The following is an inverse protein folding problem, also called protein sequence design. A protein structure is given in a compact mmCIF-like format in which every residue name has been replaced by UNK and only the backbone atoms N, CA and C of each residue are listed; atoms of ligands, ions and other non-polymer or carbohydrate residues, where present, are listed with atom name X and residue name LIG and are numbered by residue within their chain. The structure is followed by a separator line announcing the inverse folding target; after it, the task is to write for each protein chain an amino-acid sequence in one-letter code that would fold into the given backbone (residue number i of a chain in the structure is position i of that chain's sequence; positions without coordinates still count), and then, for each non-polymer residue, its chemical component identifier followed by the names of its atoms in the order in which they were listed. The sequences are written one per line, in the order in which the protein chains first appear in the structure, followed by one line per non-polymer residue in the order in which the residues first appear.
data_IF_010568933738
#
_entry.id   IF_010568933738
#
_cell.length_a   1.000
_cell.length_b   1.000
_cell.length_c   1.000
_cell.angle_alpha   90.00
_cell.angle_beta   90.00
_cell.angle_gamma   90.00
#
_symmetry.space_group_name_H-M   'P 1'
#
loop_
_entity.id
_entity.type
_entity.pdbx_description
1 polymer ?
#
# COMPACT_ATOMS: atom_id res chain seq x y z
N UNK A 1 -25.82 13.96 -28.57
CA UNK A 1 -26.02 14.47 -26.69
C UNK A 1 -24.63 13.85 -26.35
N UNK A 2 -23.91 13.13 -26.21
CA UNK A 2 -22.63 12.70 -25.93
C UNK A 2 -22.15 13.85 -26.05
N UNK A 3 -21.81 14.55 -27.27
CA UNK A 3 -20.82 15.34 -27.41
C UNK A 3 -20.87 16.73 -26.77
N UNK A 4 -22.22 16.92 -26.66
CA UNK A 4 -22.30 18.44 -25.38
C UNK A 4 -22.06 18.38 -23.76
N UNK A 5 -22.34 16.99 -23.50
CA UNK A 5 -22.12 16.08 -22.24
C UNK A 5 -20.23 16.09 -22.02
N UNK A 6 -19.80 15.77 -22.88
CA UNK A 6 -18.12 15.55 -22.94
C UNK A 6 -17.77 17.17 -22.95
N UNK A 7 -18.46 18.10 -23.54
CA UNK A 7 -17.61 19.81 -23.37
C UNK A 7 -17.95 20.12 -21.94
N UNK A 8 -19.13 20.02 -21.54
CA UNK A 8 -19.40 20.63 -20.22
C UNK A 8 -18.66 20.06 -19.10
N UNK A 9 -18.28 18.64 -19.58
CA UNK A 9 -17.81 17.68 -18.02
C UNK A 9 -16.32 18.17 -18.51
N UNK A 10 -15.55 18.70 -19.48
CA UNK A 10 -14.60 18.77 -20.11
C UNK A 10 -14.33 20.55 -19.40
N UNK A 11 -15.03 21.28 -19.58
CA UNK A 11 -15.19 23.03 -19.13
C UNK A 11 -15.51 22.86 -17.60
N UNK A 12 -16.17 21.97 -16.69
CA UNK A 12 -15.88 21.90 -15.07
C UNK A 12 -15.31 21.97 -14.45
N UNK A 13 -14.02 21.59 -14.25
CA UNK A 13 -13.15 21.89 -13.86
C UNK A 13 -12.70 24.19 -13.36
N UNK A 14 -13.07 24.92 -15.28
CA UNK A 14 -13.31 26.01 -14.86
C UNK A 14 -14.35 27.07 -14.30
N UNK A 15 -15.72 26.29 -14.10
CA UNK A 15 -17.14 26.06 -13.52
C UNK A 15 -16.72 27.09 -12.21
N UNK A 16 -15.87 26.59 -11.35
CA UNK A 16 -15.26 27.14 -10.38
C UNK A 16 -15.20 28.92 -10.05
N UNK A 17 -14.37 29.32 -11.55
CA UNK A 17 -14.50 30.63 -12.10
C UNK A 17 -15.35 31.55 -13.06
N UNK A 18 -16.50 30.46 -13.09
CA UNK A 18 -17.65 31.09 -13.92
C UNK A 18 -19.06 31.04 -12.94
N UNK A 19 -19.51 30.42 -12.11
CA UNK A 19 -20.83 29.83 -11.21
C UNK A 19 -19.63 30.47 -9.73
N UNK A 20 -21.33 30.91 -9.32
CA UNK A 20 -20.94 31.00 -7.82
C UNK A 20 -21.17 29.74 -6.82
N UNK A 21 -22.16 28.76 -7.49
CA UNK A 21 -22.68 27.59 -7.18
C UNK A 21 -22.39 26.35 -7.72
N UNK A 22 -21.05 25.93 -8.08
CA UNK A 22 -20.36 24.73 -8.85
C UNK A 22 -21.35 23.41 -8.55
N UNK A 23 -21.54 23.51 -7.24
CA UNK A 23 -22.62 21.69 -6.50
C UNK A 23 -24.01 21.83 -8.12
N UNK A 24 -24.49 22.70 -7.68
CA UNK A 24 -26.45 22.63 -8.30
C UNK A 24 -25.61 21.72 -10.22
N UNK A 25 -24.24 22.19 -10.29
CA UNK A 25 -24.02 22.00 -11.58
C UNK A 25 -23.77 20.88 -11.73
N UNK A 26 -22.94 20.01 -10.84
CA UNK A 26 -22.83 18.75 -10.63
C UNK A 26 -23.65 17.71 -11.06
N UNK A 27 -24.65 18.20 -9.78
CA UNK A 27 -25.91 17.13 -9.61
C UNK A 27 -26.52 17.37 -11.03
N UNK A 28 -26.76 18.43 -11.98
CA UNK A 28 -27.34 18.31 -13.14
C UNK A 28 -26.25 17.44 -13.96
N UNK A 29 -25.58 17.28 -14.16
CA UNK A 29 -24.50 16.62 -14.88
C UNK A 29 -24.80 15.20 -14.40
N UNK A 30 -24.95 14.95 -13.21
CA UNK A 30 -25.36 13.46 -12.57
C UNK A 30 -26.61 13.02 -13.39
N UNK A 31 -27.64 14.00 -13.46
CA UNK A 31 -28.61 13.61 -13.57
C UNK A 31 -28.65 13.09 -15.48
N UNK A 32 -27.45 14.05 -15.88
CA UNK A 32 -27.73 13.94 -17.36
C UNK A 32 -26.84 12.50 -17.67
N UNK A 33 -25.77 11.95 -17.16
CA UNK A 33 -25.26 10.56 -16.84
C UNK A 33 -25.87 9.54 -16.89
N UNK A 34 -27.22 9.95 -16.00
CA UNK A 34 -27.99 9.10 -15.62
C UNK A 34 -28.82 8.13 -17.11
N UNK A 35 -29.00 9.61 -18.21
CA UNK A 35 -29.46 9.20 -19.69
C UNK A 35 -29.01 8.83 -20.68
N UNK A 36 -27.42 8.14 -20.01
CA UNK A 36 -26.26 7.56 -21.08
C UNK A 36 -26.85 6.06 -21.27
N UNK A 37 -27.33 5.52 -22.52
CA UNK A 37 -28.03 4.14 -22.30
C UNK A 37 -26.42 3.07 -22.51
N UNK A 38 -25.89 3.97 -22.56
CA UNK A 38 -24.05 2.80 -22.76
C UNK A 38 -23.87 2.45 -21.14
N UNK A 39 -23.65 1.58 -20.66
CA UNK A 39 -23.59 1.35 -18.82
C UNK A 39 -21.49 1.79 -18.79
N UNK A 40 -20.87 1.69 -20.29
CA UNK A 40 -19.58 2.04 -19.83
C UNK A 40 -19.55 3.42 -20.17
N UNK A 41 -19.73 4.00 -20.88
CA UNK A 41 -19.29 5.19 -21.00
C UNK A 41 -20.56 5.89 -19.73
N UNK A 42 -21.37 6.12 -19.14
CA UNK A 42 -22.25 6.38 -18.12
C UNK A 42 -20.91 6.24 -17.26
N UNK A 43 -19.79 5.03 -16.30
CA UNK A 43 -19.51 4.68 -15.54
C UNK A 43 -17.99 5.51 -15.74
N UNK A 44 -17.44 5.68 -17.07
CA UNK A 44 -16.89 6.62 -17.48
C UNK A 44 -16.83 8.19 -17.21
N UNK A 45 -18.06 8.66 -17.68
CA UNK A 45 -19.01 10.06 -17.61
C UNK A 45 -18.42 10.11 -15.99
N UNK A 46 -19.23 9.35 -14.81
CA UNK A 46 -19.29 9.36 -13.58
C UNK A 46 -18.27 9.52 -13.01
N UNK A 47 -17.18 8.51 -13.20
CA UNK A 47 -15.95 8.57 -12.67
C UNK A 47 -15.17 9.71 -12.84
N UNK A 48 -15.17 10.52 -14.48
CA UNK A 48 -14.36 11.78 -14.58
C UNK A 48 -15.06 12.90 -14.32
N UNK A 49 -16.69 12.79 -13.94
CA UNK A 49 -17.00 14.12 -13.33
C UNK A 49 -16.07 13.85 -11.53
N UNK A 50 -16.62 12.74 -11.48
CA UNK A 50 -15.95 12.70 -9.81
C UNK A 50 -14.15 13.02 -9.78
N UNK A 51 -13.61 12.58 -11.04
CA UNK A 51 -12.08 13.59 -11.12
C UNK A 51 -12.58 15.08 -10.78
N UNK A 52 -13.43 16.32 -12.14
CA UNK A 52 -13.46 17.64 -11.78
C UNK A 52 -13.83 17.77 -10.43
N UNK A 53 -14.67 17.00 -9.72
CA UNK A 53 -15.50 17.54 -9.00
C UNK A 53 -14.74 17.91 -7.73
N UNK A 54 -13.53 17.03 -7.77
CA UNK A 54 -12.68 17.28 -6.18
C UNK A 54 -11.66 18.00 -6.52
N UNK A 55 -11.79 18.53 -7.86
CA UNK A 55 -10.57 20.06 -7.85
C UNK A 55 -11.62 21.25 -7.67
N UNK A 56 -12.89 21.16 -7.06
CA UNK A 56 -13.91 22.34 -6.69
C UNK A 56 -13.61 22.77 -5.53
N UNK A 57 -13.83 23.73 -4.78
CA UNK A 57 -13.42 24.03 -3.38
C UNK A 57 -14.14 23.62 -2.14
N UNK A 58 -15.26 23.72 -2.42
CA UNK A 58 -16.66 23.39 -1.52
C UNK A 58 -17.56 22.18 -1.66
N UNK A 59 -17.14 21.14 -2.44
CA UNK A 59 -18.15 19.85 -2.92
C UNK A 59 -17.49 18.84 -1.87
N UNK A 60 -19.15 18.53 -0.85
CA UNK A 60 -18.74 17.42 -0.01
C UNK A 60 -19.02 16.43 -0.52
N UNK A 61 -17.76 15.65 -0.29
CA UNK A 61 -17.17 14.38 -1.20
C UNK A 61 -17.99 13.11 -1.17
N UNK A 62 -18.25 13.15 0.16
CA UNK A 62 -19.27 11.79 0.95
C UNK A 62 -20.49 12.22 -0.12
N UNK A 63 -21.03 13.39 -0.45
CA UNK A 63 -22.68 13.34 -1.01
C UNK A 63 -22.47 13.04 -2.48
N UNK A 64 -21.23 13.59 -3.31
CA UNK A 64 -20.81 13.80 -4.48
C UNK A 64 -20.21 11.80 -4.73
N UNK A 65 -19.94 10.66 -4.09
CA UNK A 65 -19.81 9.79 -4.23
C UNK A 65 -20.96 8.87 -4.32
N UNK A 66 -21.95 9.41 -3.36
CA UNK A 66 -23.31 8.96 -2.94
C UNK A 66 -23.65 9.58 -4.76
N UNK A 67 -23.66 10.39 -4.60
CA UNK A 67 -24.67 10.91 -6.37
C UNK A 67 -24.14 10.16 -7.27
N UNK A 68 -22.87 9.78 -7.41
CA UNK A 68 -21.97 9.26 -8.82
C UNK A 68 -22.97 7.40 -8.35
N UNK A 69 -23.26 7.24 -7.47
CA UNK A 69 -23.93 5.98 -7.64
C UNK A 69 -23.10 5.17 -6.36
N UNK A 70 -21.86 5.78 -5.53
CA UNK A 70 -20.64 4.67 -5.32
C UNK A 70 -21.60 4.20 -3.53
N UNK A 71 -22.32 5.43 -3.15
CA UNK A 71 -23.23 4.85 -1.53
C UNK A 71 -24.55 4.39 -1.98
N UNK A 72 -25.03 3.80 -2.98
CA UNK A 72 -26.18 3.17 -2.82
C UNK A 72 -26.32 1.61 -2.91
N UNK A 73 -27.87 1.07 -2.41
CA UNK A 73 -27.66 -0.09 -1.63
C UNK A 73 -26.98 -1.50 -2.78
N UNK A 74 -26.59 -2.56 -2.39
CA UNK A 74 -25.95 -3.68 -2.82
C UNK A 74 -26.86 -4.46 -4.07
N UNK A 75 -28.08 -4.06 -4.53
CA UNK A 75 -29.08 -4.66 -5.34
C UNK A 75 -28.64 -3.76 -6.54
N UNK A 76 -28.55 -2.77 -6.86
CA UNK A 76 -28.37 -2.42 -8.32
C UNK A 76 -27.14 -2.15 -8.57
N UNK A 77 -26.01 -2.26 -8.34
CA UNK A 77 -24.66 -2.15 -8.80
C UNK A 77 -24.29 -3.53 -9.31
N UNK A 78 -24.50 -4.54 -8.31
CA UNK A 78 -23.86 -5.63 -9.17
C UNK A 78 -24.62 -6.38 -9.96
N UNK A 79 -25.74 -5.96 -10.28
CA UNK A 79 -26.54 -6.72 -11.57
C UNK A 79 -26.42 -6.16 -12.94
N UNK A 80 -25.41 -5.45 -13.09
CA UNK A 80 -25.28 -4.09 -14.49
C UNK A 80 -23.96 -4.34 -14.91
N UNK A 81 -22.75 -4.56 -14.12
CA UNK A 81 -21.43 -4.20 -14.37
C UNK A 81 -20.48 -5.35 -14.12
N UNK A 82 -19.79 -6.07 -15.65
CA UNK A 82 -18.53 -7.36 -15.01
C UNK A 82 -17.50 -6.40 -14.99
N UNK A 83 -16.87 -5.02 -14.90
CA UNK A 83 -15.51 -4.33 -14.74
C UNK A 83 -15.60 -3.94 -13.48
N UNK A 84 -16.79 -4.14 -11.92
CA UNK A 84 -16.43 -2.70 -11.32
C UNK A 84 -14.99 -2.68 -10.67
N UNK A 85 -14.13 -3.87 -10.69
CA UNK A 85 -12.58 -3.94 -9.86
C UNK A 85 -11.79 -3.04 -10.44
N UNK A 86 -12.08 -2.76 -11.87
CA UNK A 86 -10.73 -1.60 -12.54
C UNK A 86 -11.39 -0.54 -12.54
N UNK A 87 -12.59 -0.01 -12.71
CA UNK A 87 -13.01 1.08 -12.63
C UNK A 87 -12.73 1.63 -11.09
N UNK A 88 -13.28 0.46 -9.92
CA UNK A 88 -12.65 0.89 -8.64
C UNK A 88 -11.58 1.56 -8.29
N UNK A 89 -10.11 0.44 -9.39
CA UNK A 89 -8.96 0.73 -8.68
C UNK A 89 -8.38 2.21 -9.12
N UNK A 90 -8.81 2.65 -10.29
CA UNK A 90 -8.67 3.92 -11.32
C UNK A 90 -9.26 5.13 -10.14
N UNK A 91 -10.44 4.94 -10.23
CA UNK A 91 -11.33 5.99 -9.01
C UNK A 91 -10.43 6.26 -8.04
N UNK A 92 -10.12 5.33 -6.97
CA UNK A 92 -9.39 5.04 -5.72
C UNK A 92 -7.93 6.09 -5.81
N UNK A 93 -7.65 5.23 -7.65
CA UNK A 93 -5.78 6.25 -7.66
C UNK A 93 -6.03 7.58 -7.80
N UNK A 94 -7.10 8.16 -8.35
CA UNK A 94 -7.53 9.13 -8.50
C UNK A 94 -8.01 10.25 -7.22
N UNK A 95 -8.54 9.63 -6.23
CA UNK A 95 -9.01 10.50 -5.50
C UNK A 95 -7.89 11.17 -4.35
N UNK A 96 -7.90 11.37 -3.73
CA UNK A 96 -6.99 12.58 -3.07
C UNK A 96 -7.32 11.90 -1.88
N UNK A 97 -5.85 11.86 -1.00
CA UNK A 97 -5.51 11.47 0.12
C UNK A 97 -6.45 11.18 1.15
N UNK A 98 -6.36 12.81 1.74
CA UNK A 98 -7.60 13.17 2.63
C UNK A 98 -9.21 12.91 2.47
N UNK A 99 -9.39 12.50 1.03
CA UNK A 99 -10.82 11.87 1.04
C UNK A 99 -10.95 10.46 1.24
N UNK A 100 -9.66 9.29 0.73
CA UNK A 100 -9.70 8.51 1.37
C UNK A 100 -9.67 7.90 2.81
N UNK A 101 -8.30 8.54 3.55
CA UNK A 101 -8.69 8.80 4.70
C UNK A 101 -9.72 9.04 5.60
N UNK A 102 -10.78 9.82 5.15
CA UNK A 102 -12.22 10.08 5.86
C UNK A 102 -13.21 9.14 5.37
N UNK A 103 -13.06 8.61 4.22
CA UNK A 103 -14.02 7.57 3.95
C UNK A 103 -13.95 5.85 3.28
N UNK A 104 -12.37 5.57 4.83
CA UNK A 104 -11.60 4.52 4.01
C UNK A 104 -12.65 3.41 4.76
N UNK A 105 -13.53 3.64 5.49
CA UNK A 105 -14.22 1.97 5.88
C UNK A 105 -14.96 1.68 5.01
N UNK A 106 -15.90 2.84 4.07
CA UNK A 106 -16.56 3.02 2.58
C UNK A 106 -16.12 2.03 1.40
N UNK A 107 -14.84 2.80 1.38
CA UNK A 107 -14.02 2.58 0.19
C UNK A 107 -13.55 0.77 0.35
N UNK A 108 -13.14 0.48 1.43
CA UNK A 108 -13.09 -0.75 1.86
C UNK A 108 -14.14 -1.94 1.89
N UNK A 109 -15.44 -1.44 2.30
CA UNK A 109 -16.66 -2.16 1.99
C UNK A 109 -16.83 -2.29 0.52
N UNK A 110 -16.57 -1.37 -0.24
CA UNK A 110 -17.00 -1.45 -1.92
C UNK A 110 -15.87 -2.51 -2.42
N UNK A 111 -14.54 -2.18 -2.24
CA UNK A 111 -13.21 -3.33 -2.88
C UNK A 111 -14.09 -4.82 -2.21
N UNK A 112 -14.58 -5.00 -1.30
CA UNK A 112 -14.62 -6.50 -0.53
C UNK A 112 -16.46 -6.41 -1.68
N UNK A 113 -17.11 -5.97 -2.03
CA UNK A 113 -18.10 -6.18 -2.35
C UNK A 113 -17.82 -6.34 -4.50
N UNK A 114 -16.39 -5.80 -5.14
CA UNK A 114 -16.48 -5.40 -6.42
C UNK A 114 -15.42 -6.43 -6.58
N UNK A 115 -15.24 -7.82 -6.02
CA UNK A 115 -14.92 -9.01 -6.88
C UNK A 115 -14.70 -9.68 -7.74
N UNK A 116 -14.52 -8.78 -9.23
CA UNK A 116 -14.92 -9.63 -10.45
C UNK A 116 -13.86 -10.06 -11.08
N UNK A 117 -13.49 -10.65 -12.39
CA UNK A 117 -12.45 -11.01 -12.71
C UNK A 117 -11.72 -9.78 -13.91
N UNK A 118 -12.32 -8.57 -13.82
CA UNK A 118 -11.99 -7.46 -14.86
C UNK A 118 -10.46 -7.19 -14.40
N UNK A 119 -9.96 -7.36 -12.87
CA UNK A 119 -9.02 -6.77 -12.04
C UNK A 119 -8.53 -7.25 -10.76
N UNK A 120 -7.59 -7.71 -10.52
CA UNK A 120 -6.77 -8.44 -9.22
C UNK A 120 -7.37 -7.60 -8.41
N UNK A 121 -8.15 -7.85 -6.94
CA UNK A 121 -8.70 -7.41 -5.98
C UNK A 121 -7.30 -7.43 -4.95
N UNK A 122 -6.05 -8.08 -5.27
CA UNK A 122 -5.18 -7.95 -4.23
C UNK A 122 -4.55 -6.41 -4.10
N UNK A 123 -4.74 -6.23 -5.93
CA UNK A 123 -4.05 -4.60 -6.00
C UNK A 123 -4.89 -3.55 -5.70
N UNK A 124 -6.44 -3.59 -5.37
CA UNK A 124 -7.29 -2.45 -4.79
C UNK A 124 -7.09 -2.55 -3.43
N UNK A 125 -6.56 -3.66 -3.07
CA UNK A 125 -6.30 -3.52 -0.99
C UNK A 125 -5.02 -3.13 -1.19
N UNK A 126 -3.98 -3.57 -1.91
CA UNK A 126 -2.66 -2.57 -1.87
C UNK A 126 -2.73 -1.47 -2.21
N UNK A 127 -3.55 -0.58 -3.03
CA UNK A 127 -3.49 0.37 -3.17
C UNK A 127 -4.70 1.34 -2.20
N UNK A 128 -5.43 0.77 -1.48
CA UNK A 128 -5.77 1.16 -0.45
C UNK A 128 -4.82 1.66 0.82
N UNK A 129 -3.67 0.61 1.33
CA UNK A 129 -2.98 0.78 1.64
C UNK A 129 -2.02 2.01 1.75
N UNK A 130 -1.54 2.22 -0.01
CA UNK A 130 -0.19 3.61 -0.31
C UNK A 130 -1.48 4.46 0.56
N UNK A 131 -2.45 4.94 0.02
CA UNK A 131 -3.65 5.85 -0.20
C UNK A 131 -3.45 6.32 1.45
N UNK A 132 -3.75 5.05 2.27
CA UNK A 132 -4.27 5.79 3.63
C UNK A 132 -2.75 5.99 4.46
N UNK A 133 -1.27 5.33 3.83
CA UNK A 133 -0.26 5.81 4.55
C UNK A 133 0.80 6.88 4.30
N UNK A 134 0.08 7.81 2.93
CA UNK A 134 0.67 9.05 2.65
C UNK A 134 -0.12 10.00 3.54
N UNK A 135 -0.97 10.21 4.64
CA UNK A 135 -1.43 10.73 5.21
C UNK A 135 -2.29 10.24 6.92
N UNK A 136 -1.62 11.01 7.75
CA UNK A 136 -2.07 10.67 9.21
C UNK A 136 -3.59 10.39 9.27
N UNK A 137 -4.36 9.55 9.50
CA UNK A 137 -5.63 9.34 9.76
C UNK A 137 -5.97 8.90 11.29
N UNK A 138 -7.31 9.01 11.32
CA UNK A 138 -7.42 8.40 12.67
C UNK A 138 -7.49 7.40 12.88
N UNK A 139 -7.29 6.81 14.12
CA UNK A 139 -6.31 5.58 14.77
C UNK A 139 -7.64 4.71 14.69
N UNK A 140 -9.16 4.76 15.04
CA UNK A 140 -10.08 4.02 15.12
C UNK A 140 -10.49 3.85 13.39
N UNK A 141 -10.65 4.41 12.31
CA UNK A 141 -10.81 3.91 11.11
C UNK A 141 -9.53 2.84 10.56
N UNK A 142 -8.32 3.78 10.96
CA UNK A 142 -7.15 3.16 10.53
C UNK A 142 -7.09 1.34 11.30
N UNK A 143 -7.49 0.94 12.44
CA UNK A 143 -7.72 0.07 12.94
C UNK A 143 -8.89 -0.72 12.70
N UNK A 144 -9.93 -0.50 12.21
CA UNK A 144 -10.85 -1.00 11.52
C UNK A 144 -10.46 -1.60 9.82
N UNK A 145 -9.87 -0.90 9.53
CA UNK A 145 -9.67 -0.66 8.09
C UNK A 145 -8.49 -1.98 8.05
N UNK A 146 -7.61 -1.70 8.88
CA UNK A 146 -6.53 -3.23 9.22
C UNK A 146 -6.84 -4.58 9.95
N UNK A 147 -7.27 -4.59 10.60
CA UNK A 147 -8.41 -5.03 11.49
C UNK A 147 -8.76 -6.17 10.27
N UNK A 148 -9.86 -6.17 9.07
CA UNK A 148 -10.35 -6.33 8.17
C UNK A 148 -9.41 -6.68 7.06
N UNK A 149 -8.34 -6.33 6.72
CA UNK A 149 -7.79 -6.50 5.76
C UNK A 149 -6.94 -7.57 5.76
N UNK A 150 -6.61 -7.79 7.49
CA UNK A 150 -5.92 -8.75 7.89
C UNK A 150 -6.25 -9.80 8.03
N UNK A 151 -7.89 -10.07 8.23
CA UNK A 151 -8.78 -11.26 8.37
C UNK A 151 -9.02 -11.63 6.66
N UNK A 152 -9.16 -10.84 6.11
CA UNK A 152 -9.59 -10.90 4.35
C UNK A 152 -8.17 -11.90 3.97
N UNK A 153 -6.60 -11.42 4.22
CA UNK A 153 -5.63 -11.67 3.80
C UNK A 153 -5.31 -13.09 4.18
N UNK A 154 -5.91 -13.20 5.78
CA UNK A 154 -5.79 -14.45 6.61
C UNK A 154 -6.03 -15.62 5.79
N UNK A 155 -7.50 -15.95 4.95
CA UNK A 155 -7.95 -16.60 4.40
C UNK A 155 -6.95 -17.21 2.98
N UNK A 156 -6.44 -16.16 2.70
CA UNK A 156 -5.56 -16.52 1.40
C UNK A 156 -3.88 -17.49 1.24
N UNK A 157 -4.14 -18.01 0.52
CA UNK A 157 -2.95 -19.20 0.84
C UNK A 157 -1.92 -19.14 -0.11
N UNK A 158 -1.71 -17.84 -1.20
CA UNK A 158 -0.86 -17.28 -1.73
C UNK A 158 0.20 -16.38 -0.89
N UNK A 159 1.65 -17.14 -0.68
CA UNK A 159 2.55 -15.46 -0.40
C UNK A 159 2.66 -14.98 -1.28
N UNK A 160 2.75 -14.71 -2.76
CA UNK A 160 2.88 -13.67 -3.08
C UNK A 160 1.88 -12.05 -3.14
N UNK A 161 0.35 -12.72 -3.21
CA UNK A 161 -1.21 -12.29 -3.11
C UNK A 161 -0.95 -11.31 -1.77
N UNK A 162 -0.19 -12.43 -0.64
CA UNK A 162 -0.24 -11.84 0.81
C UNK A 162 0.93 -10.70 0.70
N UNK A 163 1.93 -10.67 0.32
CA UNK A 163 3.06 -9.76 0.29
C UNK A 163 2.36 -8.63 -0.19
N UNK A 164 1.76 -8.87 -1.65
CA UNK A 164 1.43 -7.61 -2.41
C UNK A 164 0.74 -6.56 -1.75
N UNK A 165 -0.17 -7.26 -0.75
CA UNK A 165 -1.13 -6.08 0.15
C UNK A 165 -0.76 -5.59 1.28
N UNK A 166 0.42 -6.86 2.05
CA UNK A 166 0.50 -6.36 3.94
C UNK A 166 1.68 -5.57 3.78
N UNK A 167 2.58 -5.43 2.76
CA UNK A 167 3.31 -4.29 2.29
C UNK A 167 3.46 -2.83 2.41
N UNK A 168 2.05 -2.92 1.70
CA UNK A 168 1.77 -1.88 1.47
C UNK A 168 0.94 -1.07 3.75
N UNK A 169 0.65 -2.08 4.08
CA UNK A 169 -0.38 -1.66 5.32
C UNK A 169 0.81 -1.46 6.34
N UNK A 170 2.39 -2.32 6.37
CA UNK A 170 3.30 -2.11 7.48
C UNK A 170 3.72 -0.81 7.99
N UNK A 171 3.84 0.18 6.91
CA UNK A 171 4.04 1.57 7.28
C UNK A 171 2.39 2.38 7.84
N UNK A 172 1.56 1.84 7.76
CA UNK A 172 0.24 2.27 8.65
C UNK A 172 0.31 1.61 9.95
N UNK A 173 0.56 0.22 10.04
CA UNK A 173 0.80 -0.23 11.12
C UNK A 173 1.71 -0.04 12.03
N UNK A 174 3.26 0.67 11.59
CA UNK A 174 3.97 0.76 12.14
C UNK A 174 3.85 2.28 12.98
N UNK A 175 3.35 3.63 11.86
CA UNK A 175 2.83 4.53 12.39
C UNK A 175 1.81 4.75 13.51
N UNK A 176 1.24 4.13 13.41
CA UNK A 176 0.01 3.71 14.53
C UNK A 176 0.53 2.55 15.60
N UNK A 177 1.69 2.32 16.02
CA UNK A 177 2.25 1.69 17.00
C UNK A 177 1.11 0.38 17.14
N UNK A 178 0.83 -0.57 16.44
CA UNK A 178 0.11 -1.76 16.12
C UNK A 178 0.50 -2.90 16.20
N UNK A 179 1.12 -3.20 17.30
CA UNK A 179 2.37 -4.02 17.51
C UNK A 179 1.56 -5.88 17.38
N UNK A 180 0.14 -5.85 17.76
CA UNK A 180 -0.17 -7.39 17.58
C UNK A 180 -0.58 -7.59 16.25
N UNK A 181 -0.96 -6.47 15.21
CA UNK A 181 -0.87 -6.90 14.07
C UNK A 181 0.56 -6.73 13.19
N UNK A 182 1.27 -6.70 13.60
CA UNK A 182 2.71 -6.30 13.45
C UNK A 182 3.08 -7.79 13.58
N UNK A 183 3.20 -8.57 14.51
CA UNK A 183 3.21 -10.08 15.08
C UNK A 183 2.61 -10.52 14.03
N UNK A 184 1.03 -10.10 13.66
CA UNK A 184 0.22 -11.30 12.55
C UNK A 184 0.40 -11.33 11.32
N UNK A 185 1.06 -10.25 11.03
CA UNK A 185 1.44 -10.01 9.76
C UNK A 185 3.09 -10.80 9.05
N UNK A 186 3.81 -10.31 10.30
CA UNK A 186 5.27 -11.40 10.31
C UNK A 186 5.17 -12.80 10.47
N UNK A 187 4.03 -13.70 11.11
CA UNK A 187 3.65 -14.64 11.64
C UNK A 187 2.82 -15.18 9.94
N UNK A 188 2.17 -14.31 9.57
CA UNK A 188 1.44 -14.80 8.60
C UNK A 188 2.59 -14.79 7.10
N UNK A 189 3.66 -14.02 6.78
CA UNK A 189 4.45 -14.31 6.13
C UNK A 189 5.58 -15.25 6.18
N UNK A 190 5.69 -15.57 8.16
CA UNK A 190 6.58 -17.17 7.64
C UNK A 190 5.70 -18.63 7.89
N UNK A 191 4.50 -18.59 7.81
CA UNK A 191 3.58 -19.56 7.74
C UNK A 191 4.00 -19.73 6.36
N UNK A 192 3.58 -18.49 5.45
CA UNK A 192 3.54 -18.94 4.24
C UNK A 192 5.09 -19.07 3.09
N UNK A 193 5.65 -18.39 3.80
CA UNK A 193 7.24 -19.00 2.98
C UNK A 193 7.57 -20.39 3.63
N UNK A 194 7.25 -20.76 4.51
CA UNK A 194 7.73 -22.18 5.20
C UNK A 194 7.67 -22.97 4.05
N UNK A 195 9.16 -23.72 3.89
CA UNK A 195 9.49 -24.68 2.96
C UNK A 195 9.13 -24.31 1.56
N UNK A 196 8.50 -23.20 1.05
CA UNK A 196 8.38 -22.75 0.10
C UNK A 196 9.90 -22.06 -0.66
N UNK A 197 10.15 -22.13 -2.09
CA UNK A 197 11.29 -21.52 -2.82
C UNK A 197 10.42 -20.37 -3.08
N UNK A 198 11.04 -18.93 -2.54
CA UNK A 198 10.51 -17.20 -2.62
C UNK A 198 11.14 -17.24 -4.22
N UNK A 199 10.20 -16.60 -4.55
CA UNK A 199 10.51 -15.64 -6.16
C UNK A 199 11.54 -14.44 -6.16
N UNK A 200 11.75 -14.10 -6.85
CA UNK A 200 12.17 -12.84 -6.90
C UNK A 200 11.30 -11.43 -7.03
N UNK A 201 10.26 -11.58 -7.54
CA UNK A 201 9.20 -10.72 -6.71
C UNK A 201 8.54 -10.69 -5.45
N UNK A 202 8.50 -11.57 -5.07
CA UNK A 202 8.45 -12.35 -3.61
C UNK A 202 9.50 -11.83 -2.39
N UNK A 203 11.21 -11.92 -2.82
CA UNK A 203 11.62 -11.47 -2.40
C UNK A 203 12.05 -9.67 -2.67
N UNK A 204 11.49 -9.50 -3.33
CA UNK A 204 11.99 -7.46 -3.50
C UNK A 204 10.20 -6.73 -2.79
N UNK A 205 9.53 -7.51 -2.35
CA UNK A 205 8.50 -6.97 -1.44
C UNK A 205 8.80 -7.67 0.03
N UNK A 206 9.76 -8.84 0.19
CA UNK A 206 10.39 -9.00 1.43
C UNK A 206 11.04 -8.12 1.73
N UNK A 207 12.06 -7.76 1.00
CA UNK A 207 13.11 -6.58 0.86
C UNK A 207 12.55 -4.82 1.47
N UNK A 208 11.32 -4.52 1.06
CA UNK A 208 10.74 -3.54 1.58
C UNK A 208 10.45 -4.09 2.57
N UNK A 209 9.58 -4.58 2.92
CA UNK A 209 8.84 -5.13 4.32
C UNK A 209 9.74 -4.69 5.58
N UNK A 210 11.18 -5.87 5.54
CA UNK A 210 12.39 -5.68 6.24
C UNK A 210 13.05 -4.61 6.60
N UNK A 211 13.47 -3.38 5.24
CA UNK A 211 13.79 -2.54 5.06
C UNK A 211 12.88 -1.29 5.73
N UNK A 212 11.57 -1.51 5.58
CA UNK A 212 10.45 -0.26 6.03
C UNK A 212 10.50 -0.88 7.92
N UNK A 213 10.71 -2.20 8.55
CA UNK A 213 11.09 -2.13 9.97
C UNK A 213 12.28 -1.25 10.23
N UNK A 214 13.55 -2.09 9.77
CA UNK A 214 15.06 -0.84 9.79
C UNK A 214 14.88 0.18 9.90
N UNK A 215 14.62 0.94 9.20
CA UNK A 215 14.27 2.30 9.42
C UNK A 215 13.32 2.68 10.49
N UNK A 216 11.90 2.00 10.76
CA UNK A 216 11.51 2.65 12.23
C UNK A 216 11.96 2.58 13.10
N UNK A 217 12.37 1.34 13.64
CA UNK A 217 13.26 1.17 14.23
C UNK A 217 14.28 1.93 14.94
N UNK A 218 14.79 2.22 16.30
CA UNK A 218 15.94 2.82 16.44
C UNK A 218 17.46 2.16 16.97
N UNK A 219 16.97 1.00 17.41
CA UNK A 219 17.69 0.19 17.87
C UNK A 219 18.24 -0.86 17.32
N UNK A 220 18.80 -1.73 16.56
CA UNK A 220 18.93 -2.69 16.04
C UNK A 220 18.41 -4.19 16.37
N UNK A 221 18.51 -4.15 18.17
CA UNK A 221 18.63 -5.24 19.13
C UNK A 221 17.41 -5.47 19.23
N UNK A 222 16.04 -4.46 19.04
CA UNK A 222 14.17 -4.09 19.07
C UNK A 222 13.89 -4.96 17.67
N UNK A 223 14.76 -4.91 16.57
CA UNK A 223 14.11 -5.63 15.51
C UNK A 223 15.03 -6.93 15.23
N UNK A 224 15.95 -7.38 16.34
CA UNK A 224 16.13 -8.56 16.60
C UNK A 224 14.97 -9.76 17.10
N UNK A 225 14.41 -9.21 18.23
CA UNK A 225 13.15 -9.12 19.46
C UNK A 225 11.81 -9.56 18.33
N UNK A 226 11.96 -8.96 17.11
CA UNK A 226 10.77 -9.35 16.27
C UNK A 226 10.37 -10.73 16.33
N UNK A 227 8.97 -11.16 16.75
CA UNK A 227 8.62 -12.61 16.28
C UNK A 227 8.60 -12.44 14.63
N UNK A 228 9.05 -13.88 14.35
CA UNK A 228 9.48 -14.03 13.02
C UNK A 228 10.66 -13.54 11.96
N UNK A 229 11.29 -12.00 12.65
CA UNK A 229 12.23 -11.90 11.69
C UNK A 229 12.89 -12.17 10.76
N UNK A 230 14.22 -12.99 12.11
CA UNK A 230 15.15 -13.97 11.79
C UNK A 230 14.88 -14.83 10.72
N UNK A 231 13.87 -15.52 10.91
CA UNK A 231 13.23 -16.91 10.03
C UNK A 231 12.84 -16.29 8.86
N UNK A 232 12.27 -14.51 8.37
CA UNK A 232 12.22 -14.06 7.26
C UNK A 232 12.98 -13.84 6.79
N UNK A 233 14.39 -13.31 7.27
CA UNK A 233 15.82 -13.16 7.08
C UNK A 233 16.52 -14.59 6.84
N UNK A 234 16.32 -15.51 7.31
CA UNK A 234 16.75 -16.83 6.53
C UNK A 234 16.08 -17.27 5.08
N UNK A 235 15.26 -17.36 5.12
CA UNK A 235 14.71 -17.41 3.84
C UNK A 235 15.24 -16.54 2.81
N UNK A 236 15.41 -15.39 2.70
CA UNK A 236 16.19 -14.50 1.96
C UNK A 236 17.45 -14.97 1.05
N UNK A 237 17.67 -14.62 -0.13
CA UNK A 237 18.94 -14.26 -0.80
C UNK A 237 19.22 -13.75 -1.72
N UNK A 238 19.98 -13.63 -2.12
CA UNK A 238 20.86 -13.15 -3.42
C UNK A 238 20.94 -11.54 -3.43
N UNK A 239 20.70 -10.47 -3.99
CA UNK A 239 21.10 -9.15 -4.05
C UNK A 239 19.84 -8.78 -2.70
N UNK A 240 18.66 -9.33 -2.50
CA UNK A 240 17.42 -8.64 -1.50
C UNK A 240 18.20 -8.97 -0.48
N UNK A 241 18.64 -10.12 -0.09
CA UNK A 241 19.22 -10.50 1.74
C UNK A 241 20.40 -9.41 1.54
N UNK A 242 21.14 -9.03 0.28
CA UNK A 242 22.47 -8.31 0.93
C UNK A 242 22.23 -6.88 1.22
N UNK A 243 20.94 -5.99 0.49
CA UNK A 243 20.69 -5.63 0.91
C UNK A 243 20.22 -4.77 2.68
N UNK A 244 19.09 -5.72 2.68
CA UNK A 244 18.22 -6.10 3.69
C UNK A 244 19.84 -6.06 5.11
N UNK A 245 20.86 -6.48 4.98
CA UNK A 245 22.00 -7.19 5.93
C UNK A 245 22.65 -6.14 6.04
N UNK A 246 23.47 -5.18 4.54
CA UNK A 246 23.70 -3.74 4.73
C UNK A 246 22.66 -2.89 5.61
N UNK A 247 21.46 -2.81 5.57
CA UNK A 247 20.51 -1.91 6.55
C UNK A 247 20.81 -1.90 7.86
N UNK A 248 20.89 -3.78 8.19
CA UNK A 248 21.00 -4.21 9.78
C UNK A 248 22.36 -3.85 10.02
N UNK A 249 23.48 -3.96 9.30
CA UNK A 249 24.94 -3.57 9.84
C UNK A 249 24.82 -1.93 9.80
N UNK A 250 24.20 -0.93 8.94
CA UNK A 250 24.24 0.50 9.40
C UNK A 250 23.20 0.53 10.61
N UNK A 251 22.29 0.20 10.20
CA UNK A 251 21.22 0.55 11.79
C UNK A 251 22.36 0.18 12.73
N UNK A 252 23.42 -0.88 13.00
CA UNK A 252 23.95 -1.43 14.26
C UNK A 252 25.24 -0.44 14.01
N UNK A 253 25.81 0.15 13.53
CA UNK A 253 27.08 0.90 13.90
C UNK A 253 26.63 2.14 13.76
N UNK A 254 25.44 2.84 13.47
CA UNK A 254 25.07 4.78 13.51
C UNK A 254 24.91 4.23 15.41
N UNK A 255 24.53 3.53 16.17
CA UNK A 255 24.38 3.48 17.50
C UNK A 255 24.86 3.36 18.56
N UNK A 256 26.40 3.02 17.84
CA UNK A 256 27.79 3.12 18.58
C UNK A 256 28.02 2.15 20.04
N UNK A 257 27.04 1.70 20.45
CA UNK A 257 26.87 0.10 21.56
C UNK A 257 25.80 -0.68 20.86
N UNK A 258 26.27 -1.92 21.26
CA UNK A 258 25.77 -3.40 20.96
C UNK A 258 26.18 -3.96 22.16
N UNK A 259 25.61 -4.28 23.52
CA UNK A 259 26.28 -5.14 24.17
C UNK A 259 25.41 -6.28 24.67
N UNK A 260 24.48 -6.64 23.95
CA UNK A 260 24.17 -8.28 23.62
C UNK A 260 24.96 -9.14 23.28
N UNK A 261 25.28 -10.01 23.52
CA UNK A 261 26.44 -10.75 22.66
C UNK A 261 25.85 -11.53 21.69
N UNK A 262 24.49 -12.01 21.96
CA UNK A 262 23.88 -12.67 20.89
C UNK A 262 23.38 -12.05 19.44
N UNK A 263 23.25 -10.54 19.67
CA UNK A 263 23.03 -9.50 18.37
C UNK A 263 24.10 -9.57 18.35
N UNK A 264 25.77 -9.43 18.26
CA UNK A 264 27.31 -9.12 18.15
C UNK A 264 27.35 -10.23 17.24
N UNK A 265 26.93 -11.40 17.75
CA UNK A 265 27.09 -12.81 17.13
C UNK A 265 26.44 -12.89 16.20
N UNK A 266 24.96 -12.63 15.87
CA UNK A 266 24.65 -12.32 14.58
C UNK A 266 25.09 -11.46 13.56
N UNK A 267 25.52 -10.51 14.23
CA UNK A 267 26.19 -9.08 13.07
C UNK A 267 27.15 -9.51 12.36
N UNK A 268 27.98 -10.65 13.21
CA UNK A 268 29.27 -11.47 12.70
C UNK A 268 28.60 -11.99 11.49
N UNK A 269 27.76 -13.03 11.54
CA UNK A 269 27.13 -13.97 10.56
C UNK A 269 26.56 -13.42 9.23
N UNK A 270 25.90 -12.44 9.93
CA UNK A 270 25.53 -11.24 8.49
C UNK A 270 27.08 -10.40 7.59
N UNK A 271 28.00 -10.07 8.50
CA UNK A 271 28.84 -9.30 8.11
C UNK A 271 30.10 -10.30 7.43
N UNK A 272 29.87 -11.95 7.55
CA UNK A 272 30.52 -13.19 7.24
C UNK A 272 29.55 -13.03 5.63
N UNK A 273 28.29 -13.43 5.54
CA UNK A 273 27.62 -13.54 4.75
C UNK A 273 27.75 -12.42 3.61
N UNK A 274 27.86 -11.06 4.21
CA UNK A 274 28.62 -9.89 3.00
C UNK A 274 29.44 -10.39 2.50
N UNK A 275 30.38 -10.82 2.91
CA UNK A 275 31.38 -10.78 2.57
C UNK A 275 32.04 -11.91 1.66
N UNK A 276 31.13 -13.02 1.77
CA UNK A 276 31.12 -14.24 1.11
C UNK A 276 30.75 -13.58 -0.45
N UNK A 277 29.18 -13.01 -0.41
CA UNK A 277 28.35 -12.32 -1.45
C UNK A 277 29.61 -11.92 -2.28
N UNK A 278 30.44 -11.74 -3.06
CA UNK A 278 31.27 -11.97 -4.23
C UNK A 278 30.66 -10.99 -4.73
N UNK A 279 29.59 -10.89 -5.36
CA UNK A 279 28.85 -9.80 -6.84
C UNK A 279 29.13 -8.32 -6.35
N UNK A 280 29.57 -8.13 -5.45
CA UNK A 280 30.33 -6.73 -4.58
C UNK A 280 31.29 -6.17 -4.74
N UNK A 281 32.39 -7.51 -4.22
CA UNK A 281 33.60 -7.23 -4.37
C UNK A 281 34.12 -6.99 -6.17
N UNK A 282 33.24 -7.21 -7.43
CA UNK A 282 33.81 -7.29 -8.41
C UNK A 282 33.22 -5.48 -9.37
N UNK A 283 32.51 -5.27 -8.81
CA UNK A 283 32.40 -3.46 -9.57
C UNK A 283 33.61 -2.54 -9.02
N UNK A 284 34.16 -2.10 -10.18
CA UNK A 284 35.53 -1.38 -10.15
C UNK A 284 35.59 0.25 -9.78
N UNK A 285 34.26 0.17 -8.72
CA UNK A 285 34.09 1.61 -8.58
C UNK A 285 33.81 1.99 -6.87
N UNK A 286 34.17 3.58 -6.47
CA UNK A 286 33.85 4.00 -4.88
C UNK A 286 33.32 3.84 -4.19
N UNK A 287 32.73 2.87 -4.49
CA UNK A 287 31.19 2.07 -3.77
C UNK A 287 31.11 1.11 -3.12
N UNK A 288 33.04 0.21 -2.52
CA UNK A 288 32.38 -0.56 -1.83
C UNK A 288 32.01 -0.89 -0.45
N UNK A 289 30.64 -0.03 -0.62
CA UNK A 289 29.63 0.05 0.16
C UNK A 289 29.90 -1.58 1.77
N UNK A 290 29.66 -2.62 1.11
CA UNK A 290 29.65 -3.68 2.47
C UNK A 290 31.19 -3.43 3.31
N UNK A 291 32.24 -3.27 2.34
CA UNK A 291 33.77 -3.30 3.11
C UNK A 291 33.52 -2.43 3.56
N UNK A 292 33.38 -1.09 3.46
CA UNK A 292 32.83 0.36 4.57
C UNK A 292 31.96 -0.19 5.50
N UNK A 293 30.97 -0.81 5.69
CA UNK A 293 30.17 -1.67 6.94
C UNK A 293 30.95 -2.34 7.60
N UNK A 294 31.64 -3.13 6.89
CA UNK A 294 31.97 -4.25 7.80
C UNK A 294 33.00 -3.95 8.92
N UNK A 295 33.98 -2.80 8.03
CA UNK A 295 34.71 -2.15 8.52
C UNK A 295 34.47 -1.46 10.14
N UNK A 296 33.48 -0.75 9.91
CA UNK A 296 32.70 0.63 11.07
C UNK A 296 32.28 -0.79 11.60
N UNK A 297 31.65 -1.98 11.40
CA UNK A 297 31.57 -2.50 12.80
C UNK A 297 32.41 -3.24 13.29
N UNK A 298 33.83 -3.73 12.86
CA UNK A 298 35.05 -4.34 13.51
C UNK A 298 35.74 -3.80 13.97
N UNK A 299 35.58 -2.12 13.85
CA UNK A 299 36.09 -0.74 14.73
C UNK A 299 35.21 -0.71 15.96
N UNK A 300 34.26 -0.95 16.04
CA UNK A 300 32.82 0.16 17.15
C UNK A 300 33.02 -1.47 18.74
#
# INVERSE_FOLDING_TARGET
MLDFSYLELALLPCWRFLVDKPEDSVQRLVMMTRGLADPLASAYCRLYMAHCAQKLPSCDIGNVLVEFGLGMNQVELFGSFSCLSIVLHHLLKELPAEVVTSSAVEILHTIECSNDYSFDQCLNYRLLGFRLSERKSRRDIVHAVVDKVTQVMSERNSLDEYLKVVDAYVDIVLQNQMDNHLNTILGGISKRAYNKVVTEDELASLQSILVKLLTHFKVVEDVFTLNHFLEILDIMYGSSRSIVNMHILNMATRNGSISDPTSIQLLFEISQNLHDDGDFLNTKDDDNQPARLISHFVHM
#
